data_IF_275375816112
#
_entry.id   IF_275375816112
#
_cell.length_a   1.000
_cell.length_b   1.000
_cell.length_c   1.000
_cell.angle_alpha   90.00
_cell.angle_beta   90.00
_cell.angle_gamma   90.00
#
_symmetry.space_group_name_H-M   'P 1'
#
loop_
_entity.id
_entity.type
_entity.pdbx_description
1 polymer ?
#
# COMPACT_ATOMS: atom_id res chain seq x y z
N UNK A 1 18.03 14.64 10.12
CA UNK A 1 17.92 16.15 9.66
C UNK A 1 17.87 15.62 7.96
N UNK A 2 16.28 15.24 7.09
CA UNK A 2 16.51 15.29 5.72
C UNK A 2 15.52 16.44 5.16
N UNK A 3 15.34 16.90 5.44
CA UNK A 3 14.45 18.34 4.89
C UNK A 3 14.95 18.87 3.44
N UNK A 4 16.22 18.68 2.75
CA UNK A 4 16.66 19.08 1.64
C UNK A 4 17.12 18.47 0.59
N UNK A 5 16.70 16.96 0.45
CA UNK A 5 16.88 16.50 -0.93
C UNK A 5 15.87 16.73 -1.80
N UNK A 6 14.65 17.01 -1.20
CA UNK A 6 13.62 16.31 -2.50
C UNK A 6 13.67 17.56 -3.24
N UNK A 7 14.29 18.74 -3.21
CA UNK A 7 13.86 20.32 -4.27
C UNK A 7 14.92 19.97 -5.36
N UNK A 8 15.77 19.25 -5.44
CA UNK A 8 16.50 19.78 -6.50
C UNK A 8 16.93 18.30 -7.80
N UNK A 9 16.05 17.48 -7.58
CA UNK A 9 15.71 16.41 -8.51
C UNK A 9 14.30 16.93 -9.20
N UNK A 10 13.54 18.30 -9.42
CA UNK A 10 12.56 18.51 -9.66
C UNK A 10 12.73 19.10 -11.00
N UNK A 11 14.00 19.33 -11.58
CA UNK A 11 13.92 20.51 -13.03
C UNK A 11 14.92 20.02 -14.21
N UNK A 12 15.52 18.55 -13.74
CA UNK A 12 16.12 18.51 -14.98
C UNK A 12 15.87 16.94 -15.70
N UNK A 13 14.54 16.53 -15.69
CA UNK A 13 14.30 15.41 -17.00
C UNK A 13 13.09 15.53 -17.94
N UNK A 14 12.91 17.21 -18.34
CA UNK A 14 11.87 16.57 -18.81
C UNK A 14 11.89 16.73 -20.25
N UNK A 15 11.29 15.42 -20.81
CA UNK A 15 11.33 14.64 -21.51
C UNK A 15 11.44 12.89 -21.25
N UNK A 16 10.27 12.08 -21.82
CA UNK A 16 10.25 10.84 -22.10
C UNK A 16 10.07 10.06 -20.43
N UNK A 17 8.87 10.51 -19.98
CA UNK A 17 7.58 9.22 -20.22
C UNK A 17 6.15 9.19 -19.79
N UNK A 18 5.58 9.80 -20.61
CA UNK A 18 4.22 9.88 -21.01
C UNK A 18 3.64 8.67 -22.09
N UNK A 19 2.98 7.71 -21.40
CA UNK A 19 2.19 6.84 -22.22
C UNK A 19 2.20 5.02 -21.90
N UNK A 20 1.08 4.72 -20.97
CA UNK A 20 0.89 3.05 -21.03
C UNK A 20 -0.14 3.12 -21.06
N UNK A 21 -1.48 3.78 -21.09
CA UNK A 21 -2.69 3.76 -21.38
C UNK A 21 -2.87 3.04 -22.74
N UNK A 22 -2.17 3.15 -23.79
CA UNK A 22 -1.77 3.49 -25.44
C UNK A 22 -1.76 1.99 -25.64
N UNK A 23 -1.67 0.83 -24.70
CA UNK A 23 -1.78 -0.57 -25.16
C UNK A 23 -2.78 -0.79 -25.64
N UNK A 24 -4.29 -0.62 -25.36
CA UNK A 24 -4.89 -0.65 -25.43
C UNK A 24 -5.67 -0.29 -27.43
N UNK A 25 -4.89 -0.77 -28.08
CA UNK A 25 -5.24 -1.03 -29.61
C UNK A 25 -5.12 -2.89 -30.22
N UNK A 26 -6.38 -3.37 -29.69
CA UNK A 26 -5.87 -4.51 -31.04
C UNK A 26 -5.98 -3.81 -32.05
N UNK A 27 -5.07 -4.78 -33.06
CA UNK A 27 -4.67 -4.93 -34.00
C UNK A 27 -5.60 -4.00 -35.41
N UNK A 28 -4.87 -3.41 -36.33
CA UNK A 28 -5.58 -2.50 -37.48
C UNK A 28 -6.98 -1.85 -37.34
N UNK A 29 -6.99 -0.82 -37.57
CA UNK A 29 -8.04 0.19 -38.26
C UNK A 29 -6.97 1.01 -39.02
N UNK A 30 -7.68 1.83 -40.19
CA UNK A 30 -6.88 2.64 -41.08
C UNK A 30 -6.98 4.08 -40.73
N UNK A 31 -6.13 4.58 -40.69
CA UNK A 31 -5.52 6.28 -40.43
C UNK A 31 -6.62 6.52 -40.90
N UNK A 32 -7.74 6.98 -39.95
CA UNK A 32 -8.98 7.94 -40.42
C UNK A 32 -9.42 8.70 -38.63
N UNK A 33 -9.94 9.91 -38.86
CA UNK A 33 -9.88 11.07 -38.00
C UNK A 33 -9.17 10.69 -36.68
N UNK A 34 -9.03 12.12 -36.14
CA UNK A 34 -8.38 12.53 -34.70
C UNK A 34 -9.10 13.08 -34.11
N UNK A 35 -11.05 12.72 -33.95
CA UNK A 35 -11.44 13.01 -32.83
C UNK A 35 -11.51 12.25 -31.91
N UNK A 36 -11.17 12.55 -30.57
CA UNK A 36 -11.84 11.88 -29.41
C UNK A 36 -13.30 11.83 -29.68
N UNK A 37 -13.62 10.57 -29.20
CA UNK A 37 -15.24 10.61 -28.90
C UNK A 37 -15.46 11.23 -27.70
N UNK A 38 -15.73 12.80 -28.15
CA UNK A 38 -15.97 13.48 -26.87
C UNK A 38 -17.13 13.36 -25.79
N UNK A 39 -18.43 12.24 -26.66
CA UNK A 39 -19.34 11.76 -26.33
C UNK A 39 -20.07 10.63 -25.42
N UNK A 40 -18.21 9.92 -25.54
CA UNK A 40 -18.41 8.83 -24.19
C UNK A 40 -18.59 9.10 -22.87
N UNK A 41 -19.89 8.28 -22.01
CA UNK A 41 -19.91 8.58 -20.44
C UNK A 41 -18.37 8.18 -19.60
N UNK A 42 -18.43 8.85 -19.07
CA UNK A 42 -17.21 8.16 -17.53
C UNK A 42 -17.34 6.70 -17.63
N UNK A 43 -18.50 6.53 -17.18
CA UNK A 43 -18.52 4.48 -17.51
C UNK A 43 -18.50 3.92 -18.61
N UNK A 44 -18.62 4.35 -19.91
CA UNK A 44 -18.48 3.43 -20.67
C UNK A 44 -17.11 3.74 -21.02
N UNK A 45 -16.13 4.76 -20.72
CA UNK A 45 -14.60 5.07 -21.01
C UNK A 45 -13.96 4.24 -20.17
N UNK A 46 -14.90 3.63 -19.02
CA UNK A 46 -13.59 2.98 -17.80
C UNK A 46 -14.21 1.09 -18.12
N UNK A 47 -15.72 0.56 -18.58
CA UNK A 47 -16.09 0.25 -19.12
C UNK A 47 -15.01 -0.76 -20.49
N UNK A 48 -14.76 0.51 -21.48
CA UNK A 48 -13.88 0.01 -22.26
C UNK A 48 -12.27 -0.38 -22.34
N UNK A 49 -12.13 0.90 -21.06
CA UNK A 49 -10.48 0.99 -20.84
C UNK A 49 -10.37 -0.59 -19.74
N UNK A 50 -11.17 -0.85 -19.07
CA UNK A 50 -10.90 -2.08 -18.30
C UNK A 50 -11.37 -3.54 -18.81
N UNK A 51 -12.37 -3.43 -19.78
CA UNK A 51 -12.54 -4.00 -20.70
C UNK A 51 -13.66 -5.38 -19.89
N UNK A 52 -14.12 -4.76 -18.69
CA UNK A 52 -15.34 -4.56 -18.02
C UNK A 52 -16.54 -4.16 -18.00
N UNK A 53 -17.79 -4.56 -17.46
CA UNK A 53 -19.03 -4.26 -17.66
C UNK A 53 -19.68 -4.08 -15.83
N UNK A 54 -20.22 -2.86 -15.85
CA UNK A 54 -20.94 -2.82 -14.73
C UNK A 54 -21.74 -3.97 -14.86
N UNK A 55 -22.25 -4.27 -13.48
CA UNK A 55 -23.32 -5.40 -13.08
C UNK A 55 -24.23 -4.19 -12.87
N UNK A 56 -24.51 -3.63 -12.43
CA UNK A 56 -25.14 -2.69 -11.70
C UNK A 56 -24.84 -1.25 -11.75
N UNK A 57 -25.61 0.02 -11.87
CA UNK A 57 -25.27 1.18 -12.20
C UNK A 57 -24.86 1.66 -11.21
N UNK A 58 -23.37 2.48 -10.87
CA UNK A 58 -22.73 2.87 -10.37
C UNK A 58 -23.34 3.93 -9.24
N UNK A 59 -23.07 3.88 -7.53
CA UNK A 59 -24.25 4.31 -6.95
C UNK A 59 -23.25 5.47 -6.24
N UNK A 60 -23.44 6.87 -6.38
CA UNK A 60 -22.63 7.73 -6.26
C UNK A 60 -23.40 8.78 -5.44
N UNK A 61 -22.97 9.15 -3.97
CA UNK A 61 -23.01 10.17 -3.08
C UNK A 61 -22.49 10.59 -2.90
N UNK A 62 -22.95 12.20 -2.56
CA UNK A 62 -22.11 13.48 -2.33
C UNK A 62 -22.50 13.61 -0.75
N UNK A 63 -20.89 13.59 -0.03
CA UNK A 63 -21.58 13.96 1.28
C UNK A 63 -20.81 14.73 2.10
N UNK A 64 -20.77 15.03 3.29
CA UNK A 64 -20.07 16.37 4.23
C UNK A 64 -18.48 15.12 4.69
N UNK A 65 -17.44 16.03 4.99
CA UNK A 65 -16.21 15.83 5.35
C UNK A 65 -16.98 14.60 6.55
N UNK A 66 -17.42 15.13 7.60
CA UNK A 66 -17.82 14.40 8.95
C UNK A 66 -18.49 12.66 8.65
N UNK A 67 -19.39 12.99 7.85
CA UNK A 67 -19.90 11.56 7.29
C UNK A 67 -18.63 10.87 5.98
N UNK A 68 -18.05 11.12 5.28
CA UNK A 68 -16.92 10.75 4.72
C UNK A 68 -15.67 9.87 6.21
N UNK A 69 -15.69 10.25 6.83
CA UNK A 69 -14.31 10.34 8.07
C UNK A 69 -15.47 8.75 8.73
N UNK A 70 -16.43 9.49 9.09
CA UNK A 70 -16.77 8.24 9.49
C UNK A 70 -17.23 6.45 8.80
N UNK A 71 -17.89 6.61 7.69
CA UNK A 71 -17.42 5.71 6.42
C UNK A 71 -15.82 4.93 5.91
N UNK A 72 -15.04 5.91 6.64
CA UNK A 72 -13.09 5.76 6.40
C UNK A 72 -13.34 4.59 8.06
N UNK A 73 -13.92 5.65 9.02
CA UNK A 73 -13.31 4.48 10.29
C UNK A 73 -14.22 3.05 10.53
N UNK A 74 -15.27 3.20 9.92
CA UNK A 74 -16.23 2.01 9.38
C UNK A 74 -15.45 1.28 8.55
N UNK A 75 -14.67 1.36 7.42
CA UNK A 75 -14.38 0.23 6.76
C UNK A 75 -12.94 0.17 7.23
N UNK A 76 -12.29 0.76 7.88
CA UNK A 76 -11.06 0.34 8.90
C UNK A 76 -11.22 -0.75 9.94
N UNK A 77 -12.64 -0.58 10.37
CA UNK A 77 -13.16 -1.00 12.25
C UNK A 77 -13.64 -2.30 11.52
N UNK A 78 -14.09 -2.92 9.74
CA UNK A 78 -14.16 -3.93 9.43
C UNK A 78 -13.09 -4.41 9.00
N UNK A 79 -12.35 -3.87 8.01
CA UNK A 79 -11.31 -5.01 7.81
C UNK A 79 -10.20 -4.91 9.31
N UNK A 80 -9.69 -4.45 10.45
CA UNK A 80 -8.68 -4.78 11.23
C UNK A 80 -9.22 -5.25 12.25
N UNK A 81 -10.64 -4.97 12.47
CA UNK A 81 -11.24 -5.59 13.92
C UNK A 81 -11.53 -4.73 15.03
N UNK A 82 -12.13 -4.26 16.34
CA UNK A 82 -12.12 -3.75 17.31
C UNK A 82 -10.75 -4.25 17.78
N UNK A 83 -9.96 -2.41 17.72
CA UNK A 83 -8.66 -2.15 18.60
C UNK A 83 -7.23 -2.61 17.88
N UNK A 84 -8.31 -3.30 16.63
CA UNK A 84 -6.71 -4.08 15.34
C UNK A 84 -5.35 -3.26 15.24
N UNK A 85 -5.96 -1.58 14.89
CA UNK A 85 -5.50 -0.87 14.27
C UNK A 85 -4.28 -0.42 15.38
N UNK A 86 -5.25 0.04 17.06
CA UNK A 86 -3.38 -0.04 17.97
C UNK A 86 -3.02 -1.05 18.26
N UNK A 87 -3.49 -2.33 18.26
CA UNK A 87 -2.60 -3.65 18.78
C UNK A 87 -1.24 -3.29 17.25
N UNK A 88 -1.81 -2.92 15.66
CA UNK A 88 -0.79 -3.06 14.80
C UNK A 88 0.37 -1.77 15.47
N UNK A 89 -0.44 -0.52 15.68
CA UNK A 89 0.57 0.35 15.97
C UNK A 89 1.78 -0.35 17.70
N UNK A 90 0.97 -0.73 17.78
CA UNK A 90 1.97 -1.73 19.06
C UNK A 90 3.15 -2.54 18.46
N UNK A 91 2.63 -3.30 17.84
CA UNK A 91 3.61 -4.07 17.18
C UNK A 91 4.91 -3.59 16.38
N UNK A 92 4.38 -2.54 15.34
CA UNK A 92 5.07 -1.87 14.43
C UNK A 92 5.88 -1.29 15.21
N UNK A 93 6.07 -0.56 16.01
CA UNK A 93 6.67 0.47 17.61
C UNK A 93 8.10 -0.80 17.90
N UNK A 94 7.47 -1.85 18.40
CA UNK A 94 8.08 -2.79 18.78
C UNK A 94 8.90 -3.57 17.66
N UNK A 95 8.59 -3.36 16.48
CA UNK A 95 9.15 -3.44 15.60
C UNK A 95 10.43 -3.00 14.83
N UNK A 96 10.26 -1.71 15.26
CA UNK A 96 11.30 -0.93 14.59
C UNK A 96 10.51 0.33 14.28
N UNK A 97 9.27 0.71 13.99
CA UNK A 97 8.78 1.94 13.67
C UNK A 97 8.83 2.67 14.86
N UNK A 98 9.50 3.34 15.51
CA UNK A 98 9.03 4.01 16.31
C UNK A 98 8.50 5.34 16.32
N UNK A 99 8.07 5.56 15.82
CA UNK A 99 6.84 6.73 15.19
C UNK A 99 5.98 6.35 15.90
N UNK A 100 5.67 5.00 15.91
CA UNK A 100 3.90 4.49 16.31
C UNK A 100 4.14 4.50 18.02
N UNK A 101 4.75 4.62 18.49
CA UNK A 101 4.91 5.42 20.13
C UNK A 101 4.45 6.88 20.58
N UNK A 102 3.90 7.61 19.40
CA UNK A 102 3.36 8.90 19.62
C UNK A 102 2.28 9.00 18.56
N UNK A 103 2.30 8.33 17.49
CA UNK A 103 1.41 8.55 16.15
C UNK A 103 0.28 7.39 16.14
N UNK A 104 -1.10 7.68 16.14
CA UNK A 104 -1.67 6.59 15.47
C UNK A 104 -1.51 6.30 14.60
N UNK A 105 -1.39 5.00 14.10
CA UNK A 105 -2.25 4.07 12.93
C UNK A 105 -3.12 4.01 12.01
N UNK A 106 -4.05 4.34 12.94
CA UNK A 106 -5.64 4.90 12.72
C UNK A 106 -5.68 6.36 12.23
N UNK A 107 -5.41 7.16 12.57
CA UNK A 107 -5.60 8.69 12.60
C UNK A 107 -4.62 8.71 10.93
N UNK A 108 -3.71 7.76 11.02
CA UNK A 108 -2.74 7.88 9.50
C UNK A 108 -3.89 7.13 8.58
N UNK A 109 -4.21 5.91 8.64
CA UNK A 109 -4.78 5.38 7.27
C UNK A 109 -6.34 6.40 7.41
N UNK A 110 -6.75 7.03 8.70
CA UNK A 110 -8.30 8.00 8.11
C UNK A 110 -7.67 8.93 7.27
N UNK A 111 -6.21 9.43 7.41
CA UNK A 111 -5.79 11.04 6.67
C UNK A 111 -5.35 10.42 5.22
N UNK A 112 -5.07 9.57 4.96
CA UNK A 112 -4.85 8.59 3.80
C UNK A 112 -5.51 8.22 2.77
N UNK A 113 -7.06 8.04 3.29
CA UNK A 113 -8.50 8.03 2.78
C UNK A 113 -9.22 8.96 2.83
N UNK A 114 -8.84 10.58 3.34
CA UNK A 114 -9.40 11.46 3.43
C UNK A 114 -9.03 12.73 3.05
N UNK A 115 -7.23 12.84 2.76
CA UNK A 115 -6.76 13.74 2.29
C UNK A 115 -6.51 13.77 1.46
N UNK A 116 -6.58 14.99 0.58
CA UNK A 116 -6.10 15.81 -0.86
C UNK A 116 -6.95 14.44 -1.71
N UNK A 117 -8.01 14.21 -1.46
CA UNK A 117 -8.85 13.10 -2.19
C UNK A 117 -10.76 13.86 -2.39
N UNK A 118 -11.09 14.18 -3.45
CA UNK A 118 -12.51 14.27 -3.64
C UNK A 118 -13.23 13.07 -4.14
N UNK A 119 -13.01 11.67 -4.43
CA UNK A 119 -13.76 10.81 -3.83
C UNK A 119 -12.95 9.47 -3.25
N UNK A 120 -13.94 8.75 -2.78
CA UNK A 120 -13.33 7.53 -2.22
C UNK A 120 -14.80 6.38 -2.50
N UNK A 121 -14.04 4.90 -2.73
CA UNK A 121 -15.10 3.76 -2.40
C UNK A 121 -15.05 2.84 -1.36
N UNK A 122 -16.67 3.05 -0.76
CA UNK A 122 -16.91 1.99 0.37
C UNK A 122 -17.00 1.15 -0.27
N UNK A 123 -16.12 0.66 -0.15
CA UNK A 123 -16.08 -0.93 -0.39
C UNK A 123 -17.31 -1.78 0.21
N UNK A 124 -17.46 -1.39 1.52
CA UNK A 124 -18.74 -2.15 2.04
C UNK A 124 -20.18 -2.22 1.56
N UNK A 125 -20.63 -0.85 0.96
CA UNK A 125 -21.79 -0.61 0.75
C UNK A 125 -21.45 -0.58 -0.90
N UNK A 126 -20.61 -0.30 -1.51
CA UNK A 126 -20.34 -0.92 -3.26
C UNK A 126 -20.26 0.70 -3.77
N UNK A 127 -20.39 1.77 -2.49
CA UNK A 127 -20.92 2.83 -2.96
C UNK A 127 -19.77 3.89 -3.29
N UNK A 128 -20.00 5.35 -4.36
CA UNK A 128 -18.31 6.07 -4.32
C UNK A 128 -19.44 7.09 -3.45
N UNK A 129 -18.52 7.41 -2.30
CA UNK A 129 -18.18 8.79 -2.00
C UNK A 129 -17.34 9.70 -2.21
N UNK A 130 -18.53 11.38 -2.50
CA UNK A 130 -18.15 12.07 -3.31
C UNK A 130 -17.96 13.20 -2.35
N UNK A 131 -16.91 14.35 -2.71
CA UNK A 131 -17.11 15.66 -1.79
C UNK A 131 -18.32 16.04 -1.69
N UNK A 132 -19.12 17.05 -0.87
CA UNK A 132 -20.52 17.37 -1.49
C UNK A 132 -20.38 18.48 -2.50
N UNK A 133 -19.24 19.02 -2.76
CA UNK A 133 -18.93 20.40 -3.64
C UNK A 133 -18.56 19.88 -4.94
N UNK A 134 -18.56 18.38 -5.24
CA UNK A 134 -17.61 17.44 -6.10
C UNK A 134 -18.73 17.93 -7.49
N UNK A 135 -17.72 18.45 -8.69
CA UNK A 135 -18.27 18.99 -9.65
C UNK A 135 -18.00 18.96 -11.09
N UNK A 136 -19.13 17.56 -11.49
CA UNK A 136 -17.80 16.95 -12.82
C UNK A 136 -17.91 17.93 -13.96
N UNK A 137 -18.10 19.16 -14.21
CA UNK A 137 -17.78 19.70 -15.27
C UNK A 137 -16.49 20.90 -14.79
N UNK A 138 -15.50 20.84 -13.29
CA UNK A 138 -14.26 20.87 -12.83
C UNK A 138 -13.46 19.83 -13.72
N UNK A 139 -12.05 19.83 -14.92
CA UNK A 139 -11.11 19.33 -15.07
C UNK A 139 -10.52 18.38 -13.73
N UNK A 140 -10.59 18.88 -12.70
CA UNK A 140 -10.01 17.87 -11.55
C UNK A 140 -10.91 16.77 -10.97
N UNK A 141 -12.26 17.25 -11.30
CA UNK A 141 -13.45 16.36 -10.05
C UNK A 141 -13.42 15.72 -11.72
N UNK A 142 -13.57 15.96 -12.90
CA UNK A 142 -14.22 14.82 -13.85
C UNK A 142 -12.93 13.75 -14.45
N UNK A 143 -11.36 14.12 -13.88
CA UNK A 143 -10.53 13.30 -14.17
C UNK A 143 -10.94 12.12 -13.03
N UNK A 144 -10.88 12.70 -11.65
CA UNK A 144 -10.76 11.87 -10.50
C UNK A 144 -12.25 11.07 -10.32
N UNK A 145 -13.36 11.67 -11.28
CA UNK A 145 -14.38 10.42 -11.03
C UNK A 145 -13.74 9.49 -12.37
N UNK A 146 -13.21 9.11 -13.39
CA UNK A 146 -12.88 7.96 -13.87
C UNK A 146 -12.21 7.00 -13.06
N UNK A 147 -11.10 7.27 -12.35
CA UNK A 147 -10.39 6.55 -11.34
C UNK A 147 -11.58 5.75 -10.30
N UNK A 148 -11.99 6.67 -10.01
CA UNK A 148 -13.20 6.22 -8.98
C UNK A 148 -14.32 5.11 -9.67
N UNK A 149 -14.26 5.39 -10.80
CA UNK A 149 -15.66 4.48 -11.55
C UNK A 149 -15.00 3.19 -11.67
N UNK A 150 -13.51 3.12 -11.81
CA UNK A 150 -12.57 2.08 -12.00
C UNK A 150 -12.72 1.50 -11.03
N UNK A 151 -12.33 2.07 -9.62
CA UNK A 151 -12.20 0.81 -9.09
C UNK A 151 -13.75 0.94 -8.27
N UNK A 152 -14.65 1.57 -8.19
CA UNK A 152 -16.37 0.84 -8.07
C UNK A 152 -16.56 0.06 -9.45
N UNK A 153 -15.93 -0.38 -10.48
CA UNK A 153 -16.02 -1.26 -11.54
C UNK A 153 -15.68 -2.41 -11.14
N UNK A 154 -14.29 -2.39 -10.66
CA UNK A 154 -13.05 -3.52 -10.00
C UNK A 154 -13.81 -4.42 -8.80
N UNK A 155 -14.41 -3.32 -8.07
CA UNK A 155 -15.17 -3.75 -6.78
C UNK A 155 -16.64 -4.65 -6.59
N UNK A 156 -17.51 -4.46 -8.38
CA UNK A 156 -18.62 -5.40 -8.82
C UNK A 156 -17.73 -6.67 -9.47
N UNK A 157 -16.70 -6.38 -10.10
CA UNK A 157 -15.68 -7.62 -11.08
C UNK A 157 -15.71 -8.59 -10.06
N UNK A 158 -14.54 -8.22 -8.99
CA UNK A 158 -13.89 -8.53 -8.19
C UNK A 158 -13.87 -8.04 -6.78
N UNK A 159 -14.94 -8.35 -5.80
CA UNK A 159 -15.18 -7.97 -4.42
C UNK A 159 -13.81 -8.41 -3.76
N UNK A 160 -13.44 -7.00 -2.79
CA UNK A 160 -12.30 -7.06 -1.89
C UNK A 160 -12.94 -7.87 -0.91
N UNK A 161 -12.33 -8.90 -0.01
CA UNK A 161 -12.56 -9.47 0.90
C UNK A 161 -11.84 -9.26 2.37
N UNK A 162 -12.69 -8.18 2.52
CA UNK A 162 -12.88 -7.43 4.07
C UNK A 162 -12.87 -8.28 5.41
N UNK A 163 -11.55 -7.51 5.76
CA UNK A 163 -11.51 -8.63 7.13
C UNK A 163 -10.91 -10.34 6.82
N UNK A 164 -10.68 -10.41 5.86
CA UNK A 164 -9.97 -11.84 5.50
C UNK A 164 -8.63 -12.18 4.90
N UNK A 165 -8.63 -10.96 4.43
CA UNK A 165 -6.99 -10.42 4.18
C UNK A 165 -5.87 -10.23 5.07
N UNK A 166 -4.66 -11.13 5.00
CA UNK A 166 -3.44 -10.58 5.95
C UNK A 166 -2.92 -9.10 5.45
N UNK A 167 -2.24 -8.26 6.63
CA UNK A 167 -1.46 -7.10 6.47
C UNK A 167 -0.45 -6.84 5.06
N UNK A 168 -0.54 -8.14 4.55
CA UNK A 168 0.61 -8.27 3.06
C UNK A 168 -0.34 -8.14 2.40
N UNK A 169 -1.26 -9.27 1.99
CA UNK A 169 -2.42 -9.69 1.24
C UNK A 169 -2.69 -8.38 0.54
N UNK A 170 -3.81 -7.70 1.71
CA UNK A 170 -4.33 -6.17 2.18
C UNK A 170 -3.65 -5.38 1.46
N UNK A 171 -2.37 -5.15 1.73
CA UNK A 171 -1.82 -4.10 0.97
C UNK A 171 -1.73 -3.72 -0.22
N UNK A 172 -0.91 -5.72 -0.88
CA UNK A 172 -0.75 -5.89 -2.50
C UNK A 172 -2.02 -5.58 -3.05
N UNK A 173 -3.01 -6.36 -2.77
CA UNK A 173 -4.24 -5.51 -3.39
C UNK A 173 -4.73 -4.56 -3.79
N UNK A 174 -5.09 -3.71 -2.65
CA UNK A 174 -4.88 -2.40 -2.74
C UNK A 174 -4.30 -1.40 -3.19
N UNK A 175 -2.78 -1.78 -3.49
CA UNK A 175 -1.72 -1.07 -4.53
C UNK A 175 -2.45 -1.16 -5.18
N UNK A 176 -2.47 -2.56 -6.11
CA UNK A 176 -2.91 -3.10 -7.50
C UNK A 176 -3.91 -1.99 -7.70
N UNK A 177 -4.76 -1.68 -6.87
CA UNK A 177 -6.24 -1.32 -7.46
C UNK A 177 -6.36 0.49 -7.62
N UNK A 178 -5.74 0.78 -6.98
CA UNK A 178 -5.67 2.05 -6.59
C UNK A 178 -4.29 2.23 -7.75
N UNK A 179 -3.41 2.07 -8.14
CA UNK A 179 -2.44 1.57 -8.88
C UNK A 179 -3.63 1.63 -10.55
N UNK A 180 -4.68 0.97 -10.72
CA UNK A 180 -5.46 1.08 -12.21
C UNK A 180 -6.10 2.56 -12.10
N UNK A 181 -6.68 2.74 -10.91
CA UNK A 181 -7.47 3.88 -10.99
C UNK A 181 -6.28 4.95 -11.38
N UNK A 182 -5.07 5.27 -10.59
CA UNK A 182 -4.28 6.21 -11.39
C UNK A 182 -3.91 6.08 -12.10
N UNK A 183 -3.70 4.79 -13.03
CA UNK A 183 -3.09 5.00 -14.39
C UNK A 183 -3.88 5.68 -15.19
N UNK A 184 -5.19 5.44 -14.78
CA UNK A 184 -7.01 5.91 -15.71
C UNK A 184 -6.41 7.58 -15.43
N UNK A 185 -6.29 7.84 -14.47
CA UNK A 185 -6.38 9.15 -13.93
C UNK A 185 -5.02 10.04 -14.69
N UNK A 186 -3.94 10.12 -14.78
CA UNK A 186 -2.43 9.70 -15.17
C UNK A 186 -2.50 10.01 -16.92
N UNK A 187 -3.39 9.08 -17.15
CA UNK A 187 -3.50 9.70 -18.76
C UNK A 187 -4.48 10.45 -19.32
N UNK A 188 -5.67 10.71 -18.66
CA UNK A 188 -6.67 11.79 -18.99
C UNK A 188 -6.08 13.12 -18.34
N UNK A 189 -5.44 13.19 -17.50
CA UNK A 189 -4.42 14.19 -17.03
C UNK A 189 -3.48 14.83 -18.10
N UNK A 190 -2.90 13.75 -18.48
CA UNK A 190 -2.23 14.17 -19.78
C UNK A 190 -3.05 14.38 -21.15
N UNK A 191 -4.08 13.83 -21.27
CA UNK A 191 -4.97 14.14 -22.60
C UNK A 191 -5.26 15.61 -22.80
N UNK A 192 -5.43 15.92 -20.96
CA UNK A 192 -6.46 17.19 -20.42
C UNK A 192 -5.10 18.23 -20.10
N UNK A 193 -3.87 18.26 -20.50
CA UNK A 193 -2.60 18.71 -20.11
C UNK A 193 -2.71 20.64 -19.87
N UNK A 194 -3.08 21.17 -20.88
CA UNK A 194 -3.36 22.58 -20.16
C UNK A 194 -4.09 22.92 -18.86
N UNK A 195 -4.98 21.86 -18.61
CA UNK A 195 -5.42 22.06 -17.42
C UNK A 195 -4.90 21.66 -16.11
N UNK A 196 -3.67 20.84 -16.34
CA UNK A 196 -2.72 20.12 -15.05
C UNK A 196 -1.61 21.08 -15.14
N UNK A 197 -1.52 22.08 -16.03
CA UNK A 197 0.24 22.74 -15.96
C UNK A 197 0.54 23.03 -14.86
N UNK A 198 -0.02 23.62 -13.79
CA UNK A 198 0.48 23.76 -12.03
C UNK A 198 0.01 22.29 -11.76
N UNK A 199 0.88 22.36 -10.47
CA UNK A 199 -0.18 21.12 -9.32
C UNK A 199 -1.23 21.85 -8.43
N UNK A 200 -2.35 20.61 -8.61
CA UNK A 200 -3.62 21.67 -8.19
C UNK A 200 -3.64 21.25 -6.65
N UNK A 201 -4.22 22.01 -5.83
CA UNK A 201 -4.26 21.72 -4.74
C UNK A 201 -4.23 20.43 -3.91
N UNK A 202 -5.15 19.66 -4.45
CA UNK A 202 -5.31 18.23 -3.53
C UNK A 202 -3.89 17.66 -3.89
N UNK A 203 -3.40 17.53 -4.94
CA UNK A 203 -1.79 17.32 -5.15
C UNK A 203 -0.99 17.86 -3.92
N UNK A 204 -0.78 19.13 -3.94
CA UNK A 204 -0.09 19.93 -2.62
C UNK A 204 -0.55 19.39 -0.82
N UNK A 205 -1.69 18.95 -0.77
CA UNK A 205 -2.36 18.89 0.16
C UNK A 205 -1.73 17.66 -0.11
N UNK A 206 -1.86 16.34 -0.78
CA UNK A 206 -1.18 14.79 -0.81
C UNK A 206 -0.09 14.77 -0.35
N UNK A 207 0.89 15.65 -0.87
CA UNK A 207 2.10 15.89 -0.66
C UNK A 207 2.63 16.21 -0.08
N UNK A 208 2.03 16.89 0.95
CA UNK A 208 2.20 17.70 2.46
C UNK A 208 1.72 16.44 3.38
N UNK A 209 0.73 15.89 3.02
CA UNK A 209 0.23 14.86 4.41
C UNK A 209 1.44 13.59 4.23
N UNK A 210 1.89 13.34 2.87
CA UNK A 210 2.98 11.90 3.09
C UNK A 210 4.26 12.19 3.78
N UNK A 211 4.59 13.67 3.55
CA UNK A 211 5.84 14.28 4.33
C UNK A 211 5.78 14.15 5.43
N UNK A 212 4.42 14.10 6.21
CA UNK A 212 4.43 14.15 7.51
C UNK A 212 4.09 12.92 8.07
N UNK A 213 3.68 12.08 7.66
CA UNK A 213 3.49 10.65 7.67
C UNK A 213 4.74 9.59 8.57
N UNK A 214 4.11 9.13 9.33
CA UNK A 214 5.33 7.82 9.70
C UNK A 214 5.82 6.97 8.58
N UNK A 215 7.18 6.87 7.92
CA UNK A 215 7.63 6.02 6.95
C UNK A 215 6.79 4.66 6.51
N UNK A 216 6.18 4.26 7.25
CA UNK A 216 5.47 3.11 7.06
C UNK A 216 4.36 3.41 6.40
N UNK A 217 3.31 4.53 6.69
CA UNK A 217 2.33 4.82 6.20
C UNK A 217 2.59 6.00 5.00
N UNK A 218 3.42 6.73 5.09
CA UNK A 218 4.07 7.44 3.64
C UNK A 218 4.44 6.59 2.47
N UNK A 219 4.95 5.35 2.71
CA UNK A 219 5.36 4.69 2.01
C UNK A 219 3.85 3.75 1.50
N UNK A 220 2.77 3.49 2.28
CA UNK A 220 1.72 3.30 1.62
C UNK A 220 0.71 3.76 0.36
N UNK A 221 1.31 5.19 1.47
CA UNK A 221 0.60 6.11 0.04
C UNK A 221 1.33 6.72 -1.06
N UNK A 222 2.43 6.23 -1.24
CA UNK A 222 3.33 6.46 -2.55
C UNK A 222 2.81 4.89 -3.15
N UNK A 223 2.65 4.06 -2.99
CA UNK A 223 2.89 2.77 -3.55
C UNK A 223 1.84 2.60 -4.89
N UNK A 224 1.24 3.43 -5.05
CA UNK A 224 0.24 3.61 -6.02
C UNK A 224 0.92 4.58 -7.16
N UNK A 225 1.41 5.32 -6.39
CA UNK A 225 1.36 6.89 -7.41
C UNK A 225 2.46 6.70 -8.97
N UNK A 226 2.85 7.54 -9.91
CA UNK A 226 3.04 7.51 -11.11
C UNK A 226 4.17 6.32 -11.25
N UNK A 227 5.08 6.84 -10.55
CA UNK A 227 6.60 5.97 -10.23
C UNK A 227 6.55 5.06 -8.24
N UNK A 228 5.12 4.33 -8.16
CA UNK A 228 5.01 3.76 -7.58
C UNK A 228 5.07 2.27 -7.42
N UNK A 229 5.93 1.10 -6.76
CA UNK A 229 6.04 -0.30 -7.10
C UNK A 229 5.17 -0.82 -7.82
N UNK A 230 3.88 -0.50 -7.31
CA UNK A 230 2.05 -1.38 -7.61
C UNK A 230 2.46 -0.86 -9.23
N UNK A 231 2.08 0.32 -9.45
CA UNK A 231 2.03 0.86 -10.67
C UNK A 231 3.17 0.59 -11.70
N UNK A 232 4.38 0.93 -11.37
CA UNK A 232 5.80 -0.32 -12.55
C UNK A 232 5.20 -1.83 -12.88
N UNK A 233 4.98 -2.28 -11.23
CA UNK A 233 4.34 -3.90 -11.60
C UNK A 233 3.15 -3.74 -12.94
N UNK A 234 2.17 -3.01 -12.52
CA UNK A 234 1.01 -3.37 -13.36
C UNK A 234 1.30 -3.27 -14.92
N UNK A 235 2.17 -1.81 -15.18
CA UNK A 235 2.92 -1.82 -16.63
C UNK A 235 3.53 -2.94 -16.70
N UNK A 236 4.34 -2.90 -16.01
CA UNK A 236 5.25 -3.93 -16.77
C UNK A 236 4.82 -5.18 -17.25
N UNK A 237 4.02 -5.43 -16.24
CA UNK A 237 3.13 -7.28 -16.50
C UNK A 237 2.33 -6.90 -18.12
N UNK A 238 1.41 -5.92 -18.49
CA UNK A 238 0.95 -5.32 -19.61
C UNK A 238 1.99 -5.30 -20.55
N UNK A 239 3.08 -4.74 -20.53
CA UNK A 239 3.69 -4.41 -21.36
C UNK A 239 4.23 -6.07 -21.61
N UNK A 240 4.84 -6.33 -20.93
CA UNK A 240 5.10 -7.87 -21.40
C UNK A 240 4.59 -8.88 -21.78
N UNK A 241 3.31 -8.79 -21.83
CA UNK A 241 2.13 -9.51 -21.89
C UNK A 241 1.93 -10.60 -20.94
N UNK A 242 2.84 -10.69 -20.02
CA UNK A 242 3.11 -12.17 -18.80
C UNK A 242 1.57 -11.94 -17.78
N UNK A 243 0.68 -11.14 -18.05
CA UNK A 243 -0.59 -11.26 -17.33
C UNK A 243 -1.49 -9.89 -18.12
N UNK A 244 -3.03 -10.51 -18.30
CA UNK A 244 -3.81 -9.17 -18.71
C UNK A 244 -4.15 -8.57 -17.76
N UNK A 245 -4.80 -7.34 -18.16
CA UNK A 245 -5.18 -6.42 -16.99
C UNK A 245 -6.60 -7.34 -16.43
N UNK A 246 -7.78 -7.90 -17.11
CA UNK A 246 -8.79 -8.91 -16.39
C UNK A 246 -7.93 -9.79 -15.41
N UNK A 247 -6.77 -10.75 -16.21
CA UNK A 247 -6.26 -11.71 -14.48
C UNK A 247 -5.55 -10.63 -13.85
N UNK A 248 -5.24 -9.59 -13.99
CA UNK A 248 -4.19 -8.87 -12.63
C UNK A 248 -5.90 -8.33 -11.65
N UNK A 249 -7.02 -8.29 -12.58
CA UNK A 249 -8.37 -8.08 -11.87
C UNK A 249 -9.01 -8.63 -11.15
N UNK A 250 -8.90 -10.06 -11.54
CA UNK A 250 -9.17 -11.46 -11.02
C UNK A 250 -8.57 -12.16 -10.08
N UNK A 251 -7.06 -11.99 -10.25
CA UNK A 251 -6.33 -12.81 -9.61
C UNK A 251 -5.17 -11.61 -9.03
N UNK A 252 -5.39 -10.90 -7.97
CA UNK A 252 -4.84 -9.66 -7.74
C UNK A 252 -3.50 -10.14 -6.90
N UNK A 253 -2.08 -9.54 -6.85
CA UNK A 253 -1.23 -10.38 -6.42
C UNK A 253 -1.52 -10.54 -4.76
N UNK A 254 -0.86 -11.81 -4.74
CA UNK A 254 -1.05 -11.83 -2.86
C UNK A 254 -0.08 -11.65 -2.15
N UNK A 255 0.84 -11.12 -2.03
CA UNK A 255 2.32 -10.81 -1.57
C UNK A 255 2.51 -9.42 -1.79
N UNK A 256 3.26 -8.26 -1.47
CA UNK A 256 3.56 -7.25 -1.38
C UNK A 256 5.23 -7.68 -2.50
N UNK A 257 5.46 -9.24 -2.09
CA UNK A 257 6.80 -9.51 -2.68
C UNK A 257 6.59 -9.51 -4.31
N UNK A 258 5.28 -10.29 -4.70
CA UNK A 258 5.02 -10.08 -6.32
C UNK A 258 5.04 -8.68 -6.85
N UNK A 259 4.43 -7.36 -6.32
CA UNK A 259 4.36 -6.38 -6.57
C UNK A 259 5.77 -5.65 -6.87
N UNK A 260 6.70 -6.33 -5.77
CA UNK A 260 7.84 -6.01 -6.23
C UNK A 260 8.66 -6.36 -7.29
N UNK A 261 7.88 -7.29 -8.23
CA UNK A 261 8.61 -8.31 -9.15
C UNK A 261 9.32 -9.67 -8.66
N UNK A 262 9.08 -9.87 -7.45
CA UNK A 262 9.97 -10.90 -6.78
C UNK A 262 8.69 -12.07 -7.28
N UNK A 263 9.16 -13.48 -7.09
CA UNK A 263 8.17 -15.04 -7.55
C UNK A 263 7.60 -15.33 -6.71
N UNK A 264 6.25 -14.75 -5.94
CA UNK A 264 5.26 -15.48 -5.07
C UNK A 264 5.51 -16.71 -4.88
N UNK A 265 5.70 -17.60 -5.80
CA UNK A 265 5.53 -19.22 -5.51
C UNK A 265 6.92 -19.90 -4.57
N UNK A 266 8.33 -18.75 -4.63
CA UNK A 266 8.66 -18.80 -3.55
C UNK A 266 9.01 -18.17 -2.00
N UNK A 267 7.56 -18.22 -1.40
CA UNK A 267 7.06 -17.63 -0.59
C UNK A 267 7.25 -18.81 0.53
N UNK A 268 7.35 -19.07 1.20
CA UNK A 268 7.75 -20.24 2.06
C UNK A 268 6.79 -19.78 3.76
N UNK A 269 6.00 -20.46 4.00
CA UNK A 269 4.86 -20.04 5.38
C UNK A 269 6.14 -20.06 6.53
N UNK A 270 6.33 -19.16 7.91
CA UNK A 270 6.67 -19.04 8.34
C UNK A 270 6.05 -19.90 9.56
N UNK A 271 6.44 -20.34 11.14
CA UNK A 271 5.23 -20.97 11.80
C UNK A 271 6.29 -19.86 12.54
N UNK A 272 5.56 -19.39 14.20
CA UNK A 272 5.90 -19.22 14.99
C UNK A 272 6.03 -20.14 16.14
N UNK A 273 6.92 -19.71 17.77
CA UNK A 273 6.69 -20.63 18.42
C UNK A 273 5.35 -21.32 18.93
N UNK A 274 4.95 -21.98 19.80
CA UNK A 274 3.68 -21.97 20.38
C UNK A 274 3.99 -20.94 22.24
N UNK A 275 3.05 -20.32 21.75
CA UNK A 275 3.29 -19.67 23.38
C UNK A 275 2.48 -20.40 24.62
N UNK A 276 3.04 -19.49 25.79
CA UNK A 276 3.06 -20.42 26.95
C UNK A 276 1.79 -20.17 27.54
N UNK A 277 1.16 -21.19 28.11
CA UNK A 277 -0.27 -20.70 28.86
C UNK A 277 -0.80 -19.40 29.48
N UNK A 278 -0.11 -19.07 30.30
CA UNK A 278 0.07 -17.67 30.62
C UNK A 278 0.05 -16.54 29.64
N UNK A 279 0.75 -16.33 28.44
CA UNK A 279 0.82 -15.65 27.54
C UNK A 279 -0.42 -15.65 26.55
N UNK A 280 -1.09 -14.34 26.47
CA UNK A 280 -2.36 -13.78 25.65
C UNK A 280 -2.36 -13.46 24.28
N UNK A 281 -2.16 -14.11 23.48
CA UNK A 281 -2.25 -13.30 22.07
C UNK A 281 -3.16 -12.69 21.72
N UNK A 282 -2.56 -12.06 21.01
CA UNK A 282 -2.75 -10.34 20.76
C UNK A 282 -2.88 -10.21 19.49
N UNK A 283 -1.96 -10.26 18.20
CA UNK A 283 -1.91 -9.99 16.79
C UNK A 283 -1.34 -10.94 16.43
N UNK A 284 -1.02 -11.65 15.38
CA UNK A 284 -0.20 -12.43 14.30
C UNK A 284 -0.74 -11.43 13.02
N UNK A 285 0.32 -11.57 12.17
CA UNK A 285 0.57 -10.77 11.18
C UNK A 285 1.66 -10.86 10.13
N UNK A 286 1.86 -10.20 9.09
CA UNK A 286 3.27 -10.04 7.78
C UNK A 286 3.54 -8.84 7.91
N UNK A 287 4.79 -8.84 8.03
CA UNK A 287 4.77 -7.43 7.10
C UNK A 287 4.67 -7.21 5.71
N UNK A 288 5.11 -8.28 4.99
CA UNK A 288 5.72 -8.30 3.85
C UNK A 288 6.93 -7.75 3.29
N UNK A 289 7.08 -8.07 2.51
CA UNK A 289 8.13 -7.74 1.52
C UNK A 289 8.52 -6.01 1.61
N UNK A 290 7.24 -5.28 0.95
CA UNK A 290 7.24 -4.20 1.25
C UNK A 290 7.60 -3.10 2.12
N UNK A 291 6.91 -3.71 3.20
CA UNK A 291 7.33 -3.02 4.71
C UNK A 291 8.49 -3.45 5.39
N UNK A 292 9.27 -4.91 4.66
CA UNK A 292 10.56 -4.98 5.58
C UNK A 292 11.45 -4.48 4.91
N UNK A 293 10.97 -4.09 2.94
CA UNK A 293 11.82 -2.70 2.10
C UNK A 293 11.74 -1.59 3.47
N UNK A 294 10.66 -1.02 3.42
CA UNK A 294 10.41 0.56 4.13
C UNK A 294 11.61 0.54 5.35
N UNK A 295 11.66 -0.63 6.28
CA UNK A 295 12.60 -0.22 7.76
C UNK A 295 13.29 -0.50 7.20
N UNK A 296 14.19 -1.32 6.09
CA UNK A 296 15.56 -1.30 6.25
C UNK A 296 15.88 -0.51 5.48
N UNK A 297 14.87 0.33 4.57
CA UNK A 297 15.70 2.07 3.94
C UNK A 297 16.07 2.77 4.97
N UNK A 298 14.70 2.96 5.68
CA UNK A 298 14.76 3.89 6.86
C UNK A 298 16.25 3.74 8.03
N UNK A 299 16.59 2.52 7.99
CA UNK A 299 17.72 1.99 8.61
C UNK A 299 19.06 1.83 8.84
N UNK A 300 19.21 2.02 6.87
CA UNK A 300 20.12 1.76 6.15
C UNK A 300 20.27 2.86 4.84
N UNK A 301 20.22 1.88 3.76
CA UNK A 301 20.13 2.14 2.19
C UNK A 301 18.95 2.09 1.54
N UNK A 302 18.53 2.71 0.64
CA UNK A 302 17.63 2.35 -0.94
C UNK A 302 18.09 0.88 -1.03
N UNK A 303 19.64 0.87 -2.15
CA UNK A 303 19.68 -0.29 -2.60
C UNK A 303 20.10 -1.27 -1.27
N UNK A 304 20.33 -1.28 -0.39
CA UNK A 304 20.40 -2.29 0.74
C UNK A 304 18.98 -3.33 1.12
N UNK A 305 18.16 -2.46 0.88
CA UNK A 305 16.78 -2.49 1.05
C UNK A 305 16.14 -3.16 -0.02
N UNK A 306 16.38 -2.44 -0.82
CA UNK A 306 15.75 -3.22 -2.64
C UNK A 306 16.46 -4.78 -2.47
N UNK A 307 17.55 -4.76 -2.10
CA UNK A 307 18.34 -6.20 -2.79
C UNK A 307 17.68 -7.20 -1.89
N UNK A 308 17.26 -6.73 -0.26
CA UNK A 308 17.04 -7.55 0.74
C UNK A 308 15.47 -7.80 0.42
N UNK A 309 14.91 -7.02 0.07
CA UNK A 309 13.26 -7.36 -0.11
C UNK A 309 12.63 -8.16 -1.39
N UNK A 310 14.14 -8.29 -2.40
CA UNK A 310 13.73 -9.92 -3.35
C UNK A 310 14.22 -11.02 -2.70
N UNK A 311 14.76 -11.39 -2.28
CA UNK A 311 15.64 -12.44 -0.97
C UNK A 311 14.69 -13.09 -0.05
N UNK A 312 13.09 -11.84 0.21
CA UNK A 312 12.27 -11.91 1.64
C UNK A 312 12.10 -13.40 1.13
N UNK A 313 11.47 -14.22 1.95
CA UNK A 313 10.61 -15.63 1.48
C UNK A 313 9.26 -15.81 2.38
N UNK A 314 9.27 -15.09 2.76
CA UNK A 314 8.02 -15.05 4.22
C UNK A 314 8.57 -14.29 5.46
N UNK A 315 7.76 -13.58 6.08
CA UNK A 315 7.72 -13.50 7.67
C UNK A 315 6.64 -13.99 8.32
N UNK A 316 6.61 -14.04 10.02
CA UNK A 316 5.42 -13.70 10.65
C UNK A 316 5.57 -13.24 11.94
N UNK A 317 5.35 -11.95 12.67
CA UNK A 317 4.99 -11.71 13.58
C UNK A 317 3.91 -12.08 14.62
N UNK A 318 4.60 -11.78 15.72
CA UNK A 318 3.32 -11.74 16.96
C UNK A 318 3.30 -10.82 17.69
N UNK A 319 2.47 -10.03 18.25
CA UNK A 319 2.41 -9.33 19.30
C UNK A 319 1.45 -10.45 20.62
N UNK A 320 2.04 -10.94 21.59
CA UNK A 320 1.44 -11.00 22.43
C UNK A 320 2.06 -10.25 23.80
N UNK A 321 1.05 -11.08 25.20
CA UNK A 321 1.55 -10.15 26.22
C UNK A 321 1.47 -11.03 27.68
N UNK A 322 2.22 -10.78 28.37
CA UNK A 322 1.97 -11.39 29.97
C UNK A 322 1.62 -10.66 31.38
N UNK A 323 1.84 -11.11 32.23
CA UNK A 323 2.12 -9.83 33.42
C UNK A 323 3.61 -9.05 33.30
N UNK A 324 3.92 -8.83 32.73
CA UNK A 324 5.12 -8.13 32.71
C UNK A 324 5.21 -6.83 31.64
N UNK A 325 4.63 -7.50 30.55
CA UNK A 325 3.78 -6.48 29.57
C UNK A 325 4.10 -6.72 28.14
N UNK A 326 3.34 -5.74 26.95
CA UNK A 326 3.97 -6.88 25.47
C UNK A 326 5.22 -7.05 24.90
N UNK A 327 4.92 -8.21 24.49
CA UNK A 327 6.25 -8.85 23.58
C UNK A 327 5.93 -8.96 22.28
N UNK A 328 7.29 -9.06 21.94
CA UNK A 328 7.51 -9.07 20.17
C UNK A 328 8.06 -10.19 19.49
N UNK A 329 7.89 -11.19 18.70
CA UNK A 329 8.51 -11.95 18.18
C UNK A 329 8.16 -11.76 16.63
N UNK A 330 9.34 -12.12 15.98
CA UNK A 330 9.10 -11.48 14.82
C UNK A 330 10.19 -12.55 13.68
N UNK A 331 9.82 -14.01 12.83
CA UNK A 331 10.56 -14.60 11.94
C UNK A 331 10.77 -14.03 10.91
N UNK A 332 11.54 -14.51 9.91
CA UNK A 332 11.54 -13.44 8.92
C UNK A 332 12.70 -14.45 8.19
N UNK A 333 12.06 -15.28 6.86
CA UNK A 333 12.55 -16.32 6.15
C UNK A 333 13.35 -15.58 4.86
N UNK A 334 14.98 -16.11 4.48
CA UNK A 334 15.21 -15.49 3.43
C UNK A 334 15.84 -16.30 2.12
N UNK A 335 15.90 -16.01 1.43
CA UNK A 335 16.55 -17.37 0.00
C UNK A 335 17.72 -17.35 0.88
N UNK A 336 18.83 -16.85 1.44
CA UNK A 336 20.06 -17.17 1.86
C UNK A 336 20.40 -17.16 3.34
N UNK A 337 21.00 -17.77 3.98
CA UNK A 337 21.94 -17.88 5.39
C UNK A 337 22.52 -16.17 4.92
N UNK A 338 23.40 -15.69 4.00
CA UNK A 338 24.29 -14.26 4.34
C UNK A 338 22.95 -13.01 3.60
N UNK A 339 21.78 -13.34 3.10
CA UNK A 339 20.79 -12.16 3.64
C UNK A 339 20.04 -12.32 4.74
N UNK A 340 19.62 -13.67 5.71
CA UNK A 340 19.26 -13.68 7.13
C UNK A 340 20.14 -13.39 7.94
N UNK A 341 21.34 -13.08 7.74
CA UNK A 341 23.03 -12.71 8.24
C UNK A 341 22.54 -11.25 8.29
N UNK A 342 22.47 -10.59 7.42
CA UNK A 342 22.59 -9.44 6.81
C UNK A 342 21.50 -8.56 7.49
N UNK A 343 20.13 -9.10 7.47
CA UNK A 343 18.77 -8.64 8.01
C UNK A 343 19.10 -8.61 9.85
N UNK A 344 19.84 -10.01 9.94
CA UNK A 344 19.84 -9.87 11.92
C UNK A 344 20.51 -8.75 12.11
N UNK A 345 22.20 -8.01 11.44
CA UNK A 345 22.66 -7.01 11.44
C UNK A 345 22.12 -6.14 11.72
N UNK A 346 21.26 -5.47 10.44
CA UNK A 346 20.59 -4.33 10.45
C UNK A 346 19.49 -4.12 11.57
N UNK A 347 18.73 -5.30 11.66
CA UNK A 347 17.93 -5.67 13.35
C UNK A 347 18.32 -5.42 14.59
N UNK A 348 19.65 -5.68 14.67
CA UNK A 348 20.21 -5.65 15.81
C UNK A 348 20.48 -4.09 16.36
N UNK A 349 20.73 -3.31 14.83
CA UNK A 349 20.63 -1.55 15.35
C UNK A 349 19.44 -1.31 16.34
N UNK A 350 18.33 -1.98 16.23
CA UNK A 350 17.03 -1.19 16.76
C UNK A 350 17.32 -1.67 18.19
N UNK A 351 18.01 -1.86 18.77
CA UNK A 351 18.61 -1.84 20.33
C UNK A 351 18.93 -0.78 20.96
N UNK A 352 19.55 0.13 20.09
CA UNK A 352 20.17 1.53 20.11
C UNK A 352 19.40 2.30 20.30
N UNK A 353 18.37 2.38 19.81
CA UNK A 353 17.12 3.36 19.63
C UNK A 353 15.79 3.68 20.66
N UNK A 354 16.09 2.73 21.56
CA UNK A 354 14.72 2.63 22.18
C UNK A 354 15.23 3.06 24.29
N UNK A 355 15.93 4.57 23.75
CA UNK A 355 15.94 5.24 25.26
C UNK A 355 14.70 5.55 26.32
N UNK A 356 14.32 4.25 26.32
CA UNK A 356 13.42 4.81 28.38
C UNK A 356 12.98 3.56 28.97
N UNK A 357 12.83 2.43 28.79
CA UNK A 357 12.07 0.97 29.17
C UNK A 357 13.21 -0.24 28.62
N UNK A 358 13.41 -0.99 30.10
CA UNK A 358 14.08 -2.18 30.34
C UNK A 358 13.46 -2.95 29.34
N UNK A 359 14.06 -3.24 28.00
CA UNK A 359 13.22 -4.20 26.93
C UNK A 359 14.17 -5.02 26.65
N UNK A 360 14.35 -6.39 26.28
CA UNK A 360 15.09 -7.34 25.80
C UNK A 360 15.41 -7.68 24.57
N UNK A 361 15.75 -7.02 23.47
CA UNK A 361 15.99 -7.08 22.52
C UNK A 361 17.40 -7.75 22.13
N UNK A 362 16.20 -8.58 21.14
CA UNK A 362 17.85 -9.69 20.36
C UNK A 362 17.50 -9.78 18.50
N UNK A 363 18.55 -10.16 18.72
CA UNK A 363 18.07 -10.89 17.08
C UNK A 363 19.28 -11.81 16.48
N UNK A 364 18.74 -12.76 15.52
CA UNK A 364 19.82 -14.12 15.94
C UNK A 364 19.41 -14.75 14.84
N UNK A 365 20.29 -15.82 14.10
CA UNK A 365 19.81 -16.23 12.97
C UNK A 365 19.65 -17.96 13.03
N UNK A 366 19.00 -18.67 12.32
CA UNK A 366 19.20 -19.84 12.11
C UNK A 366 19.01 -20.50 10.74
N UNK A 367 19.76 -21.07 10.17
CA UNK A 367 20.15 -21.10 8.79
C UNK A 367 19.57 -19.57 8.27
N UNK A 368 18.95 -20.02 6.87
CA UNK A 368 17.83 -18.84 6.28
C UNK A 368 17.28 -17.73 6.59
N UNK A 369 16.57 -18.19 8.49
CA UNK A 369 15.66 -17.09 9.29
C UNK A 369 16.37 -16.51 10.29
N UNK A 370 16.01 -15.62 10.10
CA UNK A 370 16.47 -14.15 10.88
C UNK A 370 15.19 -14.52 12.13
N UNK A 371 15.60 -14.25 13.60
CA UNK A 371 14.52 -14.43 14.55
C UNK A 371 14.74 -12.57 15.40
N UNK A 372 14.08 -12.33 15.29
CA UNK A 372 13.55 -10.48 15.94
C UNK A 372 12.86 -11.25 17.11
N UNK A 373 13.54 -10.66 18.79
CA UNK A 373 12.52 -10.66 19.73
C UNK A 373 12.82 -9.17 20.11
N UNK A 374 11.25 -8.73 20.93
CA UNK A 374 11.42 -7.52 21.72
C UNK A 374 10.69 -7.80 22.64
N UNK A 375 11.15 -8.03 24.18
CA UNK A 375 10.38 -8.27 25.04
C UNK A 375 10.28 -7.01 26.40
N UNK A 376 9.53 -7.27 27.13
CA UNK A 376 9.24 -6.27 28.35
C UNK A 376 10.00 -6.90 29.86
N UNK A 377 10.53 -8.77 29.57
CA UNK A 377 11.35 -9.41 30.52
C UNK A 377 12.33 -10.01 29.44
N UNK A 378 13.72 -10.44 30.79
CA UNK A 378 14.29 -11.38 30.08
C UNK A 378 13.96 -13.04 29.50
N UNK A 379 12.97 -13.65 30.49
CA UNK A 379 12.13 -14.76 30.61
C UNK A 379 11.66 -15.43 29.19
N UNK A 380 10.96 -14.05 28.65
CA UNK A 380 10.56 -14.08 27.64
C UNK A 380 11.13 -14.21 26.43
N UNK A 381 12.57 -13.69 26.41
CA UNK A 381 13.55 -13.37 25.17
C UNK A 381 13.89 -14.76 24.53
N UNK A 382 13.95 -15.41 25.15
CA UNK A 382 14.23 -17.19 24.34
C UNK A 382 13.53 -18.20 23.76
N UNK A 383 12.32 -17.24 23.48
CA UNK A 383 11.15 -17.90 23.01
C UNK A 383 11.50 -18.67 21.40
#
# INVERSE_FOLDING_TARGET
MRGARSLVSLLITAVAVGSLLVLFKPEQRPQGSGQSDKNQSPEAYVEETLGLRFKSAPVMIRVSKDVWLERVEEHLSAQFGPGGLARRSRALELIGFHEFSGHSLREGFSALHSIGLRGWLDSIEGALLLAADFDETQPEDRVLLHGLLAEALIEQASPTAIGQLSDDEWIAESALRASISESINAKLREEERESFLLPTPLLTERESLLAGLPIYLAGLGELPQERGAARIFFETRLRTRSRTLLDLIENPPRSTLELLGGDSSSITPVILPSLAPDHANQLEESLGAFQVQTLIEWMESYEQAQALALLWRGDRYRLFANSSGDHLIWLCRWETNTAAERASEIFAKLKDGLGRSTRFISSSVDGNTTTFTNCADLQTQDL
#
